data_IF_151029098465
#
_entry.id   IF_151029098465
#
_cell.length_a   1.000
_cell.length_b   1.000
_cell.length_c   1.000
_cell.angle_alpha   90.00
_cell.angle_beta   90.00
_cell.angle_gamma   90.00
#
_symmetry.space_group_name_H-M   'P 1'
#
loop_
_entity.id
_entity.type
_entity.pdbx_description
1 polymer ?
#
# COMPACT_ATOMS: atom_id res chain seq x y z
N UNK A 1 0.56 -31.68 -11.27
CA UNK A 1 0.18 -31.15 -9.34
C UNK A 1 2.00 -30.38 -9.23
N UNK A 2 1.28 -29.23 -9.68
CA UNK A 2 1.70 -27.30 -9.01
C UNK A 2 2.60 -27.68 -7.95
N UNK A 3 3.74 -27.57 -7.54
CA UNK A 3 4.22 -27.23 -6.09
C UNK A 3 4.20 -26.19 -5.21
N UNK A 4 2.75 -26.40 -4.29
CA UNK A 4 3.22 -25.31 -3.63
C UNK A 4 3.18 -24.79 -2.47
N UNK A 5 3.94 -24.42 -2.36
CA UNK A 5 4.54 -23.60 -0.90
C UNK A 5 3.74 -23.51 -0.04
N UNK A 6 4.21 -24.08 1.36
CA UNK A 6 3.20 -23.48 2.52
C UNK A 6 2.39 -22.34 2.72
N UNK A 7 3.38 -21.30 2.31
CA UNK A 7 2.81 -19.94 2.59
C UNK A 7 2.01 -19.47 1.55
N UNK A 8 1.87 -19.60 0.63
CA UNK A 8 0.97 -20.09 -0.88
C UNK A 8 -0.44 -20.60 -0.55
N UNK A 9 -0.34 -21.91 0.02
CA UNK A 9 -1.33 -22.81 0.37
C UNK A 9 -2.05 -21.87 1.57
N UNK A 10 -1.77 -21.67 2.44
CA UNK A 10 -1.93 -20.37 3.46
C UNK A 10 -2.87 -19.59 2.98
N UNK A 11 -2.20 -19.28 2.09
CA UNK A 11 -2.82 -17.88 1.76
C UNK A 11 -3.84 -17.99 0.64
N UNK A 12 -3.99 -18.67 -0.51
CA UNK A 12 -4.87 -18.63 -1.62
C UNK A 12 -5.71 -19.90 -0.88
N UNK A 13 -5.72 -21.22 -0.26
CA UNK A 13 -6.76 -21.82 0.45
C UNK A 13 -7.16 -21.37 1.89
N UNK A 14 -6.79 -21.18 2.81
CA UNK A 14 -6.99 -20.83 3.88
C UNK A 14 -7.53 -18.98 4.02
N UNK A 15 -6.46 -18.61 3.80
CA UNK A 15 -6.90 -17.03 3.85
C UNK A 15 -7.99 -16.34 2.88
N UNK A 16 -7.87 -16.74 1.75
CA UNK A 16 -8.82 -16.43 0.62
C UNK A 16 -9.88 -17.44 0.67
N UNK A 17 -8.99 -18.31 0.41
CA UNK A 17 -9.97 -19.44 -0.02
C UNK A 17 -10.85 -19.19 -1.51
N UNK A 18 -10.11 -18.66 -2.09
CA UNK A 18 -9.87 -18.50 -3.64
C UNK A 18 -10.14 -20.02 -4.54
N UNK A 19 -11.83 -19.19 -5.47
CA UNK A 19 -12.21 -20.38 -6.47
C UNK A 19 -11.56 -20.02 -7.71
N UNK A 20 -11.92 -21.62 -8.24
CA UNK A 20 -11.21 -21.92 -9.37
C UNK A 20 -11.67 -21.25 -10.74
N UNK A 21 -11.97 -19.98 -10.65
CA UNK A 21 -12.57 -19.07 -11.83
C UNK A 21 -13.50 -17.87 -11.19
N UNK A 22 -13.69 -16.94 -11.84
CA UNK A 22 -14.36 -15.37 -11.51
C UNK A 22 -15.88 -15.31 -11.69
N UNK A 23 -16.33 -16.63 -12.48
CA UNK A 23 -17.51 -16.99 -12.50
C UNK A 23 -18.15 -17.83 -11.07
N UNK A 24 -17.10 -18.05 -10.48
CA UNK A 24 -17.45 -18.94 -9.53
C UNK A 24 -17.38 -18.40 -8.01
N UNK A 25 -18.27 -17.16 -7.50
CA UNK A 25 -18.14 -15.95 -6.44
C UNK A 25 -17.82 -17.00 -5.29
N UNK A 26 -18.14 -18.13 -4.80
CA UNK A 26 -18.03 -19.19 -3.51
C UNK A 26 -18.85 -18.65 -2.90
N UNK A 27 -18.71 -18.37 -1.31
CA UNK A 27 -19.57 -18.00 -0.11
C UNK A 27 -18.77 -16.70 0.44
N UNK A 28 -19.38 -16.46 1.36
CA UNK A 28 -18.35 -14.83 2.31
C UNK A 28 -17.76 -15.89 3.04
N UNK A 29 -16.78 -15.14 3.19
CA UNK A 29 -15.52 -15.13 4.02
C UNK A 29 -15.36 -14.13 5.07
N UNK A 30 -16.38 -14.86 6.41
CA UNK A 30 -16.66 -14.51 7.29
C UNK A 30 -15.59 -14.21 8.18
N UNK A 31 -14.43 -14.57 8.18
CA UNK A 31 -13.05 -13.37 8.63
C UNK A 31 -12.64 -12.47 8.14
N UNK A 32 -12.42 -12.34 6.96
CA UNK A 32 -11.66 -11.15 5.94
C UNK A 32 -13.42 -10.48 6.08
N UNK A 33 -14.80 -10.77 6.24
CA UNK A 33 -15.72 -9.87 6.32
C UNK A 33 -15.57 -8.93 7.76
N UNK A 34 -15.71 -9.72 8.49
CA UNK A 34 -15.26 -9.20 10.72
C UNK A 34 -13.90 -7.91 10.49
N UNK A 35 -13.04 -8.72 9.80
CA UNK A 35 -11.76 -7.62 10.12
C UNK A 35 -12.06 -6.36 8.47
N UNK A 36 -12.55 -6.44 7.65
CA UNK A 36 -13.15 -5.41 6.90
C UNK A 36 -14.17 -4.74 7.92
N UNK A 37 -15.18 -5.12 7.95
CA UNK A 37 -15.96 -4.21 9.28
C UNK A 37 -15.31 -3.69 10.29
N UNK A 38 -14.23 -4.46 10.94
CA UNK A 38 -14.01 -3.34 11.82
C UNK A 38 -12.70 -3.00 11.70
N UNK A 39 -12.08 -2.63 10.43
CA UNK A 39 -11.44 -1.52 9.93
C UNK A 39 -12.08 -0.28 10.07
N UNK A 40 -13.42 -0.85 9.28
CA UNK A 40 -14.91 0.46 8.63
C UNK A 40 -14.89 1.30 9.98
N UNK A 41 -15.17 0.41 11.30
CA UNK A 41 -15.22 0.91 12.56
C UNK A 41 -14.28 1.64 12.80
N UNK A 42 -13.11 1.40 13.07
CA UNK A 42 -11.74 2.22 13.35
C UNK A 42 -11.60 3.36 12.59
N UNK A 43 -12.00 3.32 11.05
CA UNK A 43 -11.70 4.41 10.15
C UNK A 43 -12.80 5.46 10.77
N UNK A 44 -13.94 5.48 10.93
CA UNK A 44 -14.95 6.39 10.86
C UNK A 44 -14.60 6.33 12.83
N UNK A 45 -14.37 6.01 13.60
CA UNK A 45 -13.87 6.80 15.34
C UNK A 45 -12.65 7.33 15.06
N UNK A 46 -12.02 6.94 13.98
CA UNK A 46 -10.51 7.98 13.45
C UNK A 46 -11.22 9.12 13.20
N UNK A 47 -12.19 9.40 12.44
CA UNK A 47 -12.61 10.84 11.96
C UNK A 47 -13.54 11.00 12.26
N UNK A 48 -14.73 10.59 12.84
CA UNK A 48 -15.90 11.75 13.36
C UNK A 48 -15.45 12.70 14.40
N UNK A 49 -14.57 12.54 14.92
CA UNK A 49 -14.62 14.05 15.49
C UNK A 49 -13.90 15.36 14.66
N UNK A 50 -13.76 14.88 12.93
CA UNK A 50 -13.28 15.62 11.93
C UNK A 50 -11.75 15.59 11.98
N UNK A 51 -11.13 16.48 10.88
CA UNK A 51 -9.79 16.23 10.10
C UNK A 51 -9.06 16.92 11.88
N UNK A 52 -9.26 17.78 11.76
CA UNK A 52 -8.50 18.60 13.20
C UNK A 52 -7.78 17.67 14.30
N UNK A 53 -9.24 17.04 14.99
CA UNK A 53 -9.28 16.04 16.25
C UNK A 53 -7.92 14.77 15.10
N UNK A 54 -8.34 14.09 14.26
CA UNK A 54 -7.63 13.33 13.55
C UNK A 54 -6.41 13.40 13.46
N UNK A 55 -5.64 14.80 13.00
CA UNK A 55 -4.33 15.21 13.18
C UNK A 55 -3.45 14.50 13.76
N UNK A 56 -3.70 14.15 15.26
CA UNK A 56 -2.99 13.57 16.25
C UNK A 56 -2.51 11.77 16.04
N UNK A 57 -3.75 11.38 15.49
CA UNK A 57 -3.62 9.79 15.49
C UNK A 57 -2.96 9.73 14.15
N UNK A 58 -3.12 10.57 12.95
CA UNK A 58 -2.46 10.50 11.73
C UNK A 58 -0.83 10.93 12.20
N UNK A 59 -0.48 11.68 13.16
CA UNK A 59 1.38 11.70 13.15
C UNK A 59 1.36 10.39 13.31
N UNK A 60 1.25 9.18 14.20
CA UNK A 60 1.33 7.99 14.48
C UNK A 60 1.65 7.15 13.58
N UNK A 61 0.29 7.30 12.49
CA UNK A 61 -0.01 6.57 11.12
C UNK A 61 0.65 6.49 10.22
N UNK A 62 1.18 8.02 10.08
CA UNK A 62 2.18 8.23 8.88
C UNK A 62 4.00 8.46 9.94
N UNK A 63 4.25 8.17 10.79
CA UNK A 63 5.34 8.44 11.08
C UNK A 63 6.17 7.08 11.39
N UNK A 64 4.80 5.66 11.84
CA UNK A 64 4.88 4.37 11.98
C UNK A 64 5.50 3.47 11.36
N UNK A 65 4.92 3.98 9.87
CA UNK A 65 5.64 3.26 9.08
C UNK A 65 7.19 3.15 8.43
N UNK A 66 7.66 4.84 8.57
CA UNK A 66 9.03 4.77 8.89
C UNK A 66 9.88 4.41 9.31
N UNK A 67 9.35 4.06 10.62
CA UNK A 67 10.42 3.34 11.77
C UNK A 67 10.75 1.96 11.34
N UNK A 68 9.20 1.36 10.68
CA UNK A 68 9.05 -0.19 10.50
C UNK A 68 10.15 -0.40 9.41
N UNK A 69 10.18 0.87 8.38
CA UNK A 69 11.16 0.49 7.17
C UNK A 69 12.16 0.72 7.87
N UNK A 70 13.19 1.87 8.28
CA UNK A 70 14.06 1.55 8.70
C UNK A 70 14.76 0.01 9.08
N UNK A 71 13.88 -0.29 10.20
CA UNK A 71 14.16 -1.63 11.33
C UNK A 71 14.23 -2.71 10.36
N UNK A 72 13.69 -2.78 9.40
CA UNK A 72 13.61 -3.95 8.16
C UNK A 72 14.77 -3.41 7.15
N UNK A 73 14.92 -2.04 6.82
CA UNK A 73 16.08 -2.06 6.51
C UNK A 73 17.14 -2.62 6.99
N UNK A 74 18.02 -2.08 7.96
CA UNK A 74 18.71 -2.89 8.78
C UNK A 74 18.50 -4.19 8.28
N UNK A 75 18.09 -4.98 9.03
CA UNK A 75 17.51 -6.38 9.12
C UNK A 75 17.53 -6.97 7.47
N UNK A 76 17.33 -6.24 6.95
CA UNK A 76 17.58 -6.45 5.34
C UNK A 76 18.58 -6.17 4.86
N UNK A 77 19.30 -5.30 5.26
CA UNK A 77 20.95 -5.44 5.33
C UNK A 77 22.11 -6.26 5.97
N UNK A 78 21.54 -6.97 6.39
CA UNK A 78 22.07 -7.83 7.89
C UNK A 78 22.24 -8.90 7.34
N UNK A 79 21.17 -9.59 6.54
CA UNK A 79 20.77 -11.17 5.58
C UNK A 79 21.97 -10.99 4.69
N UNK A 80 22.44 -12.73 4.58
CA UNK A 80 22.97 -13.05 3.84
C UNK A 80 22.23 -12.88 2.39
N UNK A 81 23.33 -12.57 1.42
CA UNK A 81 22.39 -12.35 0.04
C UNK A 81 22.21 -11.13 -0.36
N UNK A 82 21.72 -10.20 0.67
CA UNK A 82 21.41 -8.95 0.40
C UNK A 82 22.11 -8.10 -0.87
N UNK A 83 22.88 -8.47 -0.89
CA UNK A 83 23.80 -7.57 -2.14
C UNK A 83 23.20 -8.19 -3.35
N UNK A 84 23.20 -9.31 -3.92
CA UNK A 84 22.27 -10.10 -5.26
C UNK A 84 20.78 -8.96 -5.38
N UNK A 85 19.91 -8.71 -4.28
CA UNK A 85 18.85 -8.42 -4.12
C UNK A 85 18.88 -7.06 -4.74
N UNK A 86 20.06 -6.38 -4.02
CA UNK A 86 20.05 -4.75 -4.23
C UNK A 86 20.25 -4.71 -5.74
N UNK A 87 21.85 -5.38 -6.37
CA UNK A 87 22.08 -5.12 -7.24
C UNK A 87 20.99 -5.69 -8.99
N UNK A 88 20.09 -6.59 -8.23
CA UNK A 88 19.23 -7.12 -9.49
C UNK A 88 18.20 -5.74 -9.40
N UNK A 89 17.46 -4.90 -8.60
CA UNK A 89 17.01 -4.36 -8.01
C UNK A 89 17.52 -2.52 -8.82
N UNK A 90 18.54 -2.39 -8.51
CA UNK A 90 19.16 -1.21 -9.18
C UNK A 90 19.93 -1.23 -11.07
N UNK A 91 20.39 -2.52 -11.30
CA UNK A 91 20.91 -2.68 -12.23
C UNK A 91 19.98 -2.09 -13.54
N UNK A 92 20.44 -1.13 -14.23
CA UNK A 92 19.85 -0.74 -15.52
C UNK A 92 19.79 -1.41 -16.76
N UNK A 93 18.47 -1.87 -17.24
CA UNK A 93 18.36 -1.85 -18.55
C UNK A 93 17.50 -0.85 -19.67
N UNK A 94 19.07 -0.32 -20.36
CA UNK A 94 18.48 0.53 -21.36
C UNK A 94 17.52 0.45 -22.40
N UNK A 95 17.59 -0.51 -22.42
CA UNK A 95 16.73 -1.14 -23.61
C UNK A 95 15.20 -1.22 -23.41
N UNK A 96 14.67 -1.18 -22.36
CA UNK A 96 13.12 -1.24 -21.70
C UNK A 96 12.81 0.15 -21.66
N UNK A 97 13.71 1.47 -22.09
CA UNK A 97 13.64 2.95 -22.33
C UNK A 97 12.68 3.31 -23.51
N UNK A 98 12.99 2.36 -24.52
CA UNK A 98 12.09 2.18 -25.72
C UNK A 98 10.77 1.73 -25.85
N UNK A 99 10.41 1.20 -24.96
CA UNK A 99 9.63 0.32 -24.52
C UNK A 99 8.15 1.19 -24.10
N UNK A 100 7.23 1.85 -24.83
CA UNK A 100 5.96 2.41 -24.35
C UNK A 100 5.36 1.94 -23.00
N UNK A 101 5.10 1.09 -22.82
CA UNK A 101 4.62 0.57 -21.61
C UNK A 101 5.19 1.11 -19.95
N UNK A 102 6.30 1.07 -20.24
CA UNK A 102 7.04 1.48 -19.06
C UNK A 102 7.09 3.36 -18.60
N UNK A 103 6.52 3.60 -19.57
CA UNK A 103 6.54 5.21 -19.12
C UNK A 103 4.70 5.45 -18.91
N UNK A 104 4.36 4.60 -19.82
CA UNK A 104 2.67 4.21 -19.29
C UNK A 104 2.37 4.03 -17.56
N UNK A 105 3.45 3.12 -17.63
CA UNK A 105 3.03 2.72 -15.95
C UNK A 105 4.07 3.45 -15.03
N UNK A 106 4.83 3.94 -15.42
CA UNK A 106 5.70 4.47 -14.80
C UNK A 106 4.86 6.59 -14.60
N UNK A 107 4.09 6.96 -15.70
CA UNK A 107 3.31 8.43 -15.04
C UNK A 107 2.25 7.36 -14.64
N UNK A 108 1.33 6.48 -14.88
CA UNK A 108 0.08 5.70 -13.62
C UNK A 108 0.33 5.55 -12.53
N UNK A 109 1.72 5.27 -11.79
CA UNK A 109 2.25 5.55 -10.65
C UNK A 109 2.41 6.70 -10.26
N UNK A 110 3.01 7.47 -11.06
CA UNK A 110 2.83 8.81 -10.29
C UNK A 110 2.30 9.60 -9.76
N UNK A 111 0.45 9.52 -10.90
CA UNK A 111 -0.91 9.95 -10.61
C UNK A 111 -0.97 8.81 -9.14
N UNK A 112 -1.03 7.77 -9.27
CA UNK A 112 -1.43 7.52 -7.96
C UNK A 112 -0.67 7.41 -6.72
N UNK A 113 0.90 7.66 -6.94
CA UNK A 113 1.71 7.60 -5.41
C UNK A 113 1.09 9.11 -4.92
N UNK A 114 0.95 10.37 -5.40
CA UNK A 114 0.65 11.48 -5.41
C UNK A 114 -0.78 11.95 -5.20
N UNK A 115 -1.95 11.05 -5.81
CA UNK A 115 -3.01 10.90 -5.14
C UNK A 115 -3.81 12.18 -6.18
N UNK A 116 -2.97 12.78 -7.46
CA UNK A 116 -3.45 13.96 -8.18
C UNK A 116 -4.66 13.66 -8.97
N UNK A 117 -5.96 14.62 -8.81
CA UNK A 117 -6.94 14.49 -9.02
C UNK A 117 -8.32 13.67 -8.54
N UNK A 118 -7.88 13.07 -7.25
CA UNK A 118 -8.61 12.56 -6.33
C UNK A 118 -9.51 13.67 -5.53
N UNK A 119 -9.05 14.86 -5.19
CA UNK A 119 -9.56 15.71 -4.36
C UNK A 119 -9.41 15.99 -3.28
N UNK A 120 -8.48 14.68 -2.47
CA UNK A 120 -8.31 14.78 -1.08
C UNK A 120 -7.23 16.06 -0.91
N UNK A 121 -6.32 15.84 -1.32
CA UNK A 121 -5.69 17.75 -1.35
C UNK A 121 -6.16 18.89 -1.61
N UNK A 122 -7.34 19.01 -2.21
CA UNK A 122 -8.02 20.17 -2.32
C UNK A 122 -8.19 20.44 -1.01
N UNK A 123 -9.65 19.20 -0.67
CA UNK A 123 -9.81 19.17 0.59
C UNK A 123 -9.26 19.59 1.85
N UNK A 124 -7.92 18.90 2.08
CA UNK A 124 -6.84 19.27 2.85
C UNK A 124 -6.58 20.75 2.67
N UNK A 125 -6.23 21.40 1.37
CA UNK A 125 -5.91 22.75 1.36
C UNK A 125 -6.54 23.82 1.66
N UNK A 126 -8.26 23.16 1.64
CA UNK A 126 -9.10 24.15 2.21
C UNK A 126 -9.28 24.47 3.85
N UNK A 127 -8.42 23.47 4.51
CA UNK A 127 -8.61 24.12 5.90
C UNK A 127 -6.98 24.76 6.21
N UNK A 128 -6.58 24.87 5.41
CA UNK A 128 -5.45 26.21 5.66
C UNK A 128 -5.61 27.41 5.58
N UNK A 129 -4.82 28.12 6.05
CA UNK A 129 -4.86 29.98 6.76
C UNK A 129 -4.75 30.42 5.44
N UNK A 130 -6.11 31.24 4.67
CA UNK A 130 -5.32 32.27 3.50
C UNK A 130 -4.25 32.86 3.33
N UNK A 131 -2.87 33.53 4.01
CA UNK A 131 -1.90 33.47 3.47
C UNK A 131 -1.19 32.37 4.29
N UNK A 132 -1.27 31.25 3.82
CA UNK A 132 -0.37 30.16 3.98
C UNK A 132 0.79 29.84 2.16
N UNK A 133 1.92 29.88 2.83
CA UNK A 133 2.75 29.27 1.92
C UNK A 133 2.60 27.51 1.27
N UNK A 134 2.18 27.55 0.18
CA UNK A 134 1.77 26.10 -0.21
C UNK A 134 2.58 25.88 -1.67
N UNK A 135 3.89 27.01 -1.84
CA UNK A 135 4.97 26.70 -3.02
C UNK A 135 6.30 26.25 -2.38
#
# INVERSE_FOLDING_TARGET
MMTQTSVEQFWENRVLQQTSSIENFGGIQWELLAIMFLAWVIVYFALWKGITQARKFVYFCALFPYFLLVVLLIRGLTLEGAGKGIYYYLAPNLTRLTDTTVWKDAGTQVFYSYGVGFGALIALGSHNKFNHNCF
#
